data_IF_117816381258
#
_entry.id   IF_117816381258
#
_cell.length_a   1.000
_cell.length_b   1.000
_cell.length_c   1.000
_cell.angle_alpha   90.00
_cell.angle_beta   90.00
_cell.angle_gamma   90.00
#
_symmetry.space_group_name_H-M   'P 1'
#
loop_
_entity.id
_entity.type
_entity.pdbx_description
1 polymer ?
#
# COMPACT_ATOMS: atom_id res chain seq x y z
N UNK A 1 15.05 4.49 -7.22
CA UNK A 1 14.37 4.83 -6.57
C UNK A 1 13.59 3.71 -6.10
N UNK A 2 13.30 3.78 -4.93
CA UNK A 2 12.43 2.64 -4.41
C UNK A 2 13.16 1.47 -3.62
N UNK A 3 14.44 1.25 -3.88
CA UNK A 3 15.56 0.49 -3.46
C UNK A 3 16.62 1.28 -2.49
N UNK A 4 16.66 0.35 -1.60
CA UNK A 4 18.19 0.59 -0.75
C UNK A 4 19.35 0.82 -1.36
N UNK A 5 20.33 1.76 -1.15
CA UNK A 5 21.24 2.22 -1.55
C UNK A 5 22.36 1.58 -0.92
N UNK A 6 23.30 0.86 -1.43
CA UNK A 6 24.28 0.51 -1.44
C UNK A 6 25.71 1.17 -1.08
N UNK A 7 25.44 2.10 -1.29
CA UNK A 7 26.86 3.42 -0.85
C UNK A 7 26.57 3.67 0.64
N UNK A 8 25.39 3.23 1.33
CA UNK A 8 24.90 3.44 2.90
C UNK A 8 24.87 2.25 2.88
N UNK A 9 24.16 1.19 2.58
CA UNK A 9 23.96 -0.23 3.35
C UNK A 9 25.29 -0.99 3.40
N UNK A 10 26.17 -0.77 2.65
CA UNK A 10 27.01 -1.47 2.28
C UNK A 10 28.61 -0.63 3.31
N UNK A 11 28.43 -0.29 3.79
CA UNK A 11 29.33 0.99 4.93
C UNK A 11 28.65 0.19 5.91
N UNK A 12 27.22 0.01 6.30
CA UNK A 12 26.64 -0.54 7.60
C UNK A 12 26.88 -1.88 7.77
N UNK A 13 27.63 -2.31 7.34
CA UNK A 13 27.88 -3.92 7.02
C UNK A 13 27.15 -4.91 6.56
N UNK A 14 26.23 -4.25 5.49
CA UNK A 14 25.14 -5.37 4.94
C UNK A 14 25.78 -5.47 3.50
N UNK A 15 25.49 -6.84 3.27
CA UNK A 15 25.29 -7.36 1.61
C UNK A 15 24.16 -6.75 1.16
N UNK A 16 24.41 -6.28 -0.18
CA UNK A 16 22.99 -6.02 -0.81
C UNK A 16 22.98 -7.02 -2.06
N UNK A 17 21.42 -7.45 -2.35
CA UNK A 17 21.57 -8.29 -3.08
C UNK A 17 20.05 -7.32 -4.03
N UNK A 18 20.20 -7.12 -5.44
CA UNK A 18 19.08 -6.56 -6.45
C UNK A 18 19.23 -7.83 -6.88
N UNK A 19 17.38 -8.10 -7.57
CA UNK A 19 16.88 -9.46 -7.95
C UNK A 19 16.37 -8.65 -9.25
N UNK A 20 16.67 -8.97 -10.52
CA UNK A 20 15.70 -9.22 -11.76
C UNK A 20 14.71 -9.95 -12.21
N UNK A 21 13.56 -9.92 -11.98
CA UNK A 21 12.59 -10.52 -12.20
C UNK A 21 12.18 -11.12 -13.58
N UNK A 22 11.80 -12.37 -13.28
CA UNK A 22 11.87 -13.26 -14.48
C UNK A 22 11.10 -12.52 -15.80
N UNK A 23 12.10 -12.44 -17.17
CA UNK A 23 11.46 -11.42 -17.57
C UNK A 23 11.43 -9.94 -17.82
N UNK A 24 12.21 -9.42 -16.92
CA UNK A 24 12.39 -8.00 -16.87
C UNK A 24 14.19 -8.04 -16.73
N UNK A 25 15.02 -6.84 -17.20
CA UNK A 25 15.71 -6.26 -16.79
C UNK A 25 16.89 -7.59 -17.45
N UNK A 26 18.32 -8.39 -16.47
CA UNK A 26 19.37 -9.04 -17.57
C UNK A 26 18.52 -10.63 -17.54
N UNK A 27 17.17 -10.98 -17.07
CA UNK A 27 16.56 -12.11 -16.78
C UNK A 27 15.43 -12.29 -17.92
N UNK A 28 16.04 -13.51 -18.89
CA UNK A 28 14.64 -13.74 -19.88
C UNK A 28 14.03 -14.41 -18.89
N UNK A 29 12.84 -14.40 -19.79
CA UNK A 29 11.46 -15.23 -19.37
C UNK A 29 10.70 -14.56 -20.14
N UNK A 30 9.21 -15.52 -19.04
CA UNK A 30 8.01 -15.02 -19.20
C UNK A 30 7.80 -13.94 -18.09
N UNK A 31 7.15 -12.73 -18.63
CA UNK A 31 7.33 -11.39 -17.56
C UNK A 31 5.65 -11.08 -16.98
N UNK A 32 5.38 -12.01 -15.90
CA UNK A 32 4.12 -12.16 -15.22
C UNK A 32 3.82 -11.28 -13.69
N UNK A 33 3.96 -9.90 -13.28
CA UNK A 33 3.67 -9.10 -12.42
C UNK A 33 2.89 -9.78 -11.29
N UNK A 34 3.71 -9.54 -9.73
CA UNK A 34 2.96 -10.68 -8.69
C UNK A 34 2.66 -12.05 -8.99
N UNK A 35 2.80 -12.41 -9.72
CA UNK A 35 2.26 -13.64 -10.17
C UNK A 35 2.84 -14.93 -8.81
N UNK A 36 2.29 -16.08 -8.57
CA UNK A 36 2.90 -17.33 -8.00
C UNK A 36 4.30 -17.81 -8.64
N UNK A 37 4.76 -17.70 -9.73
CA UNK A 37 6.08 -17.63 -10.03
C UNK A 37 6.81 -16.86 -10.15
N UNK A 38 6.76 -15.78 -10.58
CA UNK A 38 7.67 -14.58 -9.54
C UNK A 38 7.97 -14.78 -8.19
N UNK A 39 7.12 -15.43 -7.05
CA UNK A 39 7.19 -14.92 -6.16
C UNK A 39 7.98 -16.70 -5.80
N UNK A 40 7.87 -17.16 -6.24
CA UNK A 40 8.77 -18.74 -6.13
C UNK A 40 10.10 -18.45 -6.88
N UNK A 41 10.34 -17.44 -7.45
CA UNK A 41 11.94 -17.11 -8.16
C UNK A 41 12.43 -16.37 -6.95
N UNK A 42 11.61 -15.35 -6.11
CA UNK A 42 11.95 -14.47 -5.40
C UNK A 42 12.31 -15.74 -3.90
N UNK A 43 11.52 -16.77 -3.48
CA UNK A 43 12.06 -17.50 -2.77
C UNK A 43 13.37 -18.50 -2.97
N UNK A 44 13.52 -18.60 -4.20
CA UNK A 44 15.44 -19.27 -4.72
C UNK A 44 16.29 -18.27 -4.77
N UNK A 45 15.73 -16.98 -4.95
CA UNK A 45 16.76 -16.08 -4.71
C UNK A 45 17.29 -15.38 -2.71
N UNK A 46 16.21 -15.88 -2.51
CA UNK A 46 16.57 -15.29 -0.99
C UNK A 46 17.09 -16.97 -0.31
N UNK A 47 16.77 -17.60 -0.46
CA UNK A 47 17.90 -19.06 -0.65
C UNK A 47 19.23 -18.94 -0.87
N UNK A 48 19.24 -18.48 -2.29
CA UNK A 48 20.66 -18.75 -2.64
C UNK A 48 21.63 -17.46 -2.11
N UNK A 49 20.32 -16.17 -1.32
CA UNK A 49 21.86 -15.17 -0.56
C UNK A 49 21.81 -15.67 0.44
N UNK A 50 20.80 -16.02 1.15
CA UNK A 50 21.58 -16.82 2.59
C UNK A 50 22.99 -17.65 2.62
N UNK A 51 22.99 -18.76 1.67
CA UNK A 51 23.80 -19.88 1.54
C UNK A 51 25.57 -18.93 0.92
N UNK A 52 25.23 -18.17 0.48
CA UNK A 52 26.82 -17.23 -0.23
C UNK A 52 27.76 -17.54 1.09
N UNK A 53 29.10 -17.69 0.75
CA UNK A 53 30.32 -17.50 1.68
C UNK A 53 30.37 -16.08 2.22
N UNK A 54 29.70 -15.19 1.85
CA UNK A 54 29.68 -13.85 2.69
C UNK A 54 28.47 -13.72 2.96
N UNK A 55 26.94 -14.26 3.15
CA UNK A 55 26.59 -14.10 3.99
C UNK A 55 26.86 -15.11 5.21
N UNK A 56 25.86 -14.24 6.42
CA UNK A 56 25.95 -15.11 8.16
C UNK A 56 24.23 -15.63 8.15
N UNK A 57 23.53 -16.25 6.98
CA UNK A 57 22.59 -16.88 7.23
C UNK A 57 21.05 -16.05 7.38
N UNK A 58 21.05 -14.83 7.33
CA UNK A 58 19.93 -13.70 7.71
C UNK A 58 19.99 -12.92 6.45
N UNK A 59 18.64 -12.98 5.63
CA UNK A 59 18.29 -12.72 4.91
C UNK A 59 17.34 -11.55 5.13
N UNK A 60 17.28 -10.10 4.87
CA UNK A 60 16.13 -9.40 5.27
C UNK A 60 15.78 -9.01 3.87
N UNK A 61 14.33 -8.45 3.37
CA UNK A 61 14.07 -7.77 2.91
C UNK A 61 13.57 -6.44 2.64
N UNK A 62 13.79 -5.06 1.96
CA UNK A 62 13.45 -3.47 2.30
C UNK A 62 13.48 -3.41 0.99
N UNK A 63 12.25 -2.26 0.69
CA UNK A 63 11.73 -1.58 -0.49
C UNK A 63 10.79 -0.90 -0.98
N UNK A 64 10.82 -0.31 -1.46
CA UNK A 64 9.20 0.15 -1.43
C UNK A 64 8.19 -0.44 -2.54
N UNK A 65 7.17 -0.16 -2.62
CA UNK A 65 5.85 -0.22 -3.46
C UNK A 65 5.92 -1.61 -4.51
N UNK A 66 6.48 -1.64 -5.30
CA UNK A 66 6.07 -2.89 -6.29
C UNK A 66 7.99 -4.31 -5.07
N UNK A 67 8.63 -3.54 -4.74
CA UNK A 67 9.79 -4.33 -3.95
C UNK A 67 8.83 -4.75 -2.81
N UNK A 68 8.10 -4.03 -2.01
CA UNK A 68 6.93 -3.93 -0.80
C UNK A 68 6.27 -5.24 -1.22
N UNK A 69 5.35 -5.10 -2.30
CA UNK A 69 4.59 -6.16 -2.16
C UNK A 69 5.12 -7.40 -2.11
N UNK A 70 5.66 -7.74 -2.96
CA UNK A 70 6.48 -8.52 -3.25
C UNK A 70 7.23 -9.57 -1.94
N UNK A 71 7.99 -8.89 -0.89
CA UNK A 71 7.98 -9.44 0.48
C UNK A 71 6.78 -10.02 1.08
N UNK A 72 5.24 -9.31 1.20
CA UNK A 72 4.13 -9.61 1.41
C UNK A 72 4.10 -11.39 0.56
N UNK A 73 4.33 -11.20 -0.34
CA UNK A 73 3.93 -12.70 -1.35
C UNK A 73 5.08 -14.00 -0.87
N UNK A 74 6.42 -13.22 -1.06
CA UNK A 74 7.15 -14.28 -0.40
C UNK A 74 7.38 -14.88 0.82
N UNK A 75 7.15 -14.03 1.56
CA UNK A 75 7.26 -14.25 3.17
C UNK A 75 5.58 -15.50 3.39
N UNK A 76 4.66 -15.23 2.53
CA UNK A 76 3.60 -16.30 2.78
C UNK A 76 4.35 -17.75 2.66
N UNK A 77 5.22 -17.95 1.93
CA UNK A 77 5.85 -19.12 1.50
C UNK A 77 7.34 -19.72 2.30
N UNK A 78 7.29 -18.79 3.25
CA UNK A 78 8.42 -18.70 4.56
C UNK A 78 9.59 -19.42 3.97
N UNK A 79 10.48 -18.62 3.49
CA UNK A 79 11.81 -18.97 2.80
C UNK A 79 12.60 -18.87 4.46
N UNK A 80 13.44 -20.48 4.58
CA UNK A 80 13.85 -20.59 5.80
C UNK A 80 15.14 -19.49 6.01
N UNK A 81 15.79 -18.71 5.09
CA UNK A 81 16.83 -17.69 5.48
C UNK A 81 16.27 -16.17 5.52
N UNK A 82 14.61 -15.93 5.53
CA UNK A 82 14.04 -14.82 5.21
C UNK A 82 13.99 -14.34 6.78
N UNK A 83 14.81 -14.18 7.69
CA UNK A 83 15.00 -13.18 9.15
C UNK A 83 13.89 -12.13 8.98
N UNK A 84 14.07 -11.17 8.51
CA UNK A 84 13.04 -10.16 8.72
C UNK A 84 12.51 -9.42 7.66
N UNK A 85 11.59 -8.47 7.53
CA UNK A 85 11.61 -7.48 6.33
C UNK A 85 10.57 -6.47 6.56
N UNK A 86 11.15 -5.10 5.50
CA UNK A 86 10.59 -4.03 6.04
C UNK A 86 9.44 -3.68 4.27
N UNK A 87 8.57 -4.09 3.94
CA UNK A 87 7.67 -3.67 3.10
C UNK A 87 7.17 -2.56 3.38
N UNK A 88 7.77 -1.43 2.83
CA UNK A 88 7.70 0.49 2.99
C UNK A 88 6.77 0.50 1.71
N UNK A 89 5.25 1.08 1.71
CA UNK A 89 4.25 1.68 1.09
C UNK A 89 4.26 -0.15 0.48
N UNK A 90 3.50 -0.86 0.88
CA UNK A 90 3.42 -2.11 0.37
C UNK A 90 1.90 -2.63 0.30
N UNK A 91 1.24 -2.56 -0.81
CA UNK A 91 0.09 -3.06 -1.27
C UNK A 91 -0.10 -4.69 -0.77
N UNK A 92 -1.21 -4.98 -1.02
CA UNK A 92 -0.87 -6.62 -0.59
C UNK A 92 -2.45 -7.27 -1.80
N UNK A 93 -3.52 -6.77 -1.67
CA UNK A 93 -4.57 -7.54 -2.37
C UNK A 93 -4.63 -6.75 -4.08
N UNK A 94 -4.41 -7.44 -4.87
CA UNK A 94 -4.78 -7.19 -6.28
C UNK A 94 -5.70 -6.50 -6.69
N UNK A 95 -7.09 -6.80 -6.08
CA UNK A 95 -7.96 -6.86 -6.33
C UNK A 95 -8.83 -5.29 -5.62
N UNK A 96 -8.35 -5.08 -4.64
CA UNK A 96 -8.85 -4.24 -3.75
C UNK A 96 -8.18 -2.81 -3.48
N UNK A 97 -7.06 -3.36 -3.31
CA UNK A 97 -5.81 -2.36 -3.86
C UNK A 97 -4.93 -1.33 -5.24
N UNK A 98 -5.87 -2.27 -6.20
CA UNK A 98 -4.93 -2.02 -7.21
C UNK A 98 -6.19 -1.74 -8.28
N UNK A 99 -6.63 -2.77 -9.03
CA UNK A 99 -7.67 -2.54 -10.11
C UNK A 99 -8.90 -2.11 -9.39
N UNK A 100 -9.52 -2.82 -8.19
CA UNK A 100 -11.08 -2.39 -8.27
C UNK A 100 -10.86 -1.83 -6.81
N UNK A 101 -11.61 -0.88 -6.66
CA UNK A 101 -12.22 0.30 -5.44
C UNK A 101 -12.99 0.04 -5.46
N UNK A 102 -13.54 -0.96 -4.42
CA UNK A 102 -14.72 -0.90 -3.89
C UNK A 102 -15.92 -1.61 -5.17
N UNK A 103 -14.99 -2.08 -5.73
CA UNK A 103 -15.21 -3.22 -6.91
C UNK A 103 -15.68 -2.37 -8.44
N UNK A 104 -15.01 -1.07 -8.28
CA UNK A 104 -14.98 0.14 -9.58
C UNK A 104 -13.83 -0.55 -10.36
N UNK A 105 -13.38 -0.71 -11.25
CA UNK A 105 -12.27 -0.55 -12.22
C UNK A 105 -11.52 0.57 -11.93
N UNK A 106 -10.16 0.91 -11.47
CA UNK A 106 -9.12 1.69 -11.50
C UNK A 106 -8.09 1.30 -12.34
N UNK A 107 -8.18 1.89 -13.59
CA UNK A 107 -6.79 1.50 -14.81
C UNK A 107 -6.13 2.25 -14.70
N UNK A 108 -6.18 3.57 -14.54
CA UNK A 108 -5.68 5.18 -15.33
C UNK A 108 -3.55 4.83 -14.29
N UNK A 109 -3.59 4.09 -13.16
CA UNK A 109 -2.35 3.93 -12.41
C UNK A 109 -2.03 2.93 -13.35
N UNK A 110 -2.40 2.12 -13.59
CA UNK A 110 -1.82 0.90 -14.04
C UNK A 110 -1.47 1.26 -15.79
N UNK A 111 -2.30 1.89 -16.66
CA UNK A 111 -2.35 2.65 -18.06
C UNK A 111 -0.92 3.56 -18.58
N UNK A 112 -0.78 3.78 -16.98
CA UNK A 112 0.72 4.94 -16.79
C UNK A 112 1.80 3.76 -16.60
N UNK A 113 1.70 3.39 -15.68
CA UNK A 113 2.80 2.45 -14.62
C UNK A 113 3.47 1.53 -15.79
N UNK A 114 2.52 0.58 -16.00
CA UNK A 114 2.79 -0.72 -16.70
C UNK A 114 3.37 -0.65 -17.64
N UNK A 115 3.15 0.26 -18.32
CA UNK A 115 4.52 0.51 -19.67
C UNK A 115 5.33 1.39 -19.41
N UNK A 116 5.46 1.97 -18.06
CA UNK A 116 6.81 3.31 -18.16
C UNK A 116 7.69 2.23 -17.59
N UNK A 117 7.11 1.29 -16.06
CA UNK A 117 8.32 0.95 -15.46
C UNK A 117 8.39 -0.74 -15.50
N UNK A 118 7.67 -1.51 -16.07
CA UNK A 118 7.29 -2.86 -16.14
C UNK A 118 7.67 -2.92 -17.78
N UNK A 119 7.04 -2.93 -18.96
CA UNK A 119 7.40 -2.91 -20.03
C UNK A 119 8.98 -2.24 -20.66
N UNK A 120 9.12 -1.19 -20.03
CA UNK A 120 10.41 -0.21 -20.84
C UNK A 120 11.73 -1.38 -20.34
N UNK A 121 11.49 -2.03 -19.19
CA UNK A 121 12.51 -2.75 -18.60
C UNK A 121 12.10 -4.66 -19.09
N UNK A 122 11.76 -4.55 -19.71
CA UNK A 122 11.49 -6.12 -20.24
C UNK A 122 12.23 -6.73 -20.86
N UNK A 123 12.61 -7.89 -20.57
CA UNK A 123 14.01 -8.40 -21.12
C UNK A 123 13.75 -8.54 -22.56
N UNK A 124 15.01 -8.40 -23.29
CA UNK A 124 15.34 -7.71 -24.62
C UNK A 124 14.45 -6.71 -25.05
N UNK A 125 14.11 -5.98 -24.47
CA UNK A 125 13.53 -4.66 -25.00
C UNK A 125 14.32 -3.56 -25.59
N UNK A 126 14.66 -3.13 -26.81
CA UNK A 126 15.39 -2.48 -27.63
C UNK A 126 15.63 -1.27 -27.18
N UNK A 127 14.13 -1.11 -26.99
CA UNK A 127 14.32 0.51 -26.62
C UNK A 127 13.98 0.47 -24.80
N UNK A 128 14.85 0.33 -24.11
CA UNK A 128 14.74 0.10 -22.78
C UNK A 128 16.09 0.89 -22.28
N UNK A 129 15.92 2.10 -21.33
CA UNK A 129 16.96 3.03 -20.67
C UNK A 129 17.99 2.06 -20.92
N UNK A 130 19.13 2.89 -20.11
CA UNK A 130 20.44 2.80 -20.37
C UNK A 130 20.77 2.54 -18.58
N UNK A 131 21.02 1.39 -18.45
CA UNK A 131 21.65 1.05 -16.56
C UNK A 131 22.95 2.02 -16.32
N UNK A 132 22.72 3.38 -15.57
CA UNK A 132 23.45 4.27 -15.13
C UNK A 132 24.67 3.64 -14.72
N UNK A 133 24.73 2.71 -13.80
CA UNK A 133 25.70 1.70 -13.38
C UNK A 133 26.95 1.54 -14.81
N UNK A 134 26.41 0.24 -15.32
CA UNK A 134 26.81 -0.32 -16.33
C UNK A 134 27.02 0.43 -17.86
N UNK A 135 26.29 1.63 -18.04
CA UNK A 135 25.98 1.90 -19.72
C UNK A 135 25.75 1.26 -20.52
N UNK A 136 25.05 0.14 -19.64
CA UNK A 136 24.24 -1.17 -21.15
C UNK A 136 22.97 -0.61 -21.12
N UNK A 137 22.23 -1.49 -21.48
CA UNK A 137 20.72 -1.91 -21.41
C UNK A 137 19.88 -2.24 -20.65
N UNK A 138 19.26 -1.83 -19.48
CA UNK A 138 18.86 -2.56 -18.51
C UNK A 138 17.88 -3.72 -18.81
N UNK A 139 17.38 -3.71 -20.01
CA UNK A 139 16.51 -4.91 -20.40
C UNK A 139 18.12 -6.04 -20.74
N UNK A 140 18.97 -5.95 -20.57
CA UNK A 140 20.01 -7.14 -20.86
C UNK A 140 20.74 -6.73 -22.43
N UNK A 141 21.36 -7.39 -22.84
CA UNK A 141 21.88 -7.51 -24.47
C UNK A 141 21.15 -8.10 -25.39
N UNK A 142 20.37 -8.55 -25.07
CA UNK A 142 19.43 -9.15 -25.71
C UNK A 142 18.56 -8.28 -26.81
N UNK A 143 17.94 -8.61 -27.85
CA UNK A 143 16.81 -7.81 -28.93
C UNK A 143 16.02 -8.77 -29.43
N UNK A 144 14.80 -8.63 -28.68
CA UNK A 144 13.65 -9.13 -29.09
C UNK A 144 13.18 -8.63 -30.55
N UNK A 145 12.28 -9.17 -31.28
CA UNK A 145 11.25 -8.80 -31.88
C UNK A 145 10.03 -8.28 -31.62
N UNK A 146 9.57 -7.13 -31.90
CA UNK A 146 8.25 -6.86 -31.22
C UNK A 146 6.79 -7.88 -30.99
N UNK A 147 7.20 -8.97 -31.87
CA UNK A 147 6.15 -9.65 -31.75
C UNK A 147 6.46 -11.20 -30.59
N UNK A 148 7.73 -11.11 -30.31
CA UNK A 148 8.19 -12.22 -29.29
C UNK A 148 8.00 -11.16 -27.71
N UNK A 149 8.25 -9.73 -27.96
CA UNK A 149 7.82 -8.69 -26.27
C UNK A 149 6.50 -9.37 -26.22
N UNK A 150 6.06 -9.09 -27.44
CA UNK A 150 3.85 -8.89 -27.11
C UNK A 150 3.72 -10.32 -26.67
N UNK A 151 4.53 -11.19 -27.21
CA UNK A 151 4.10 -12.86 -26.82
C UNK A 151 4.69 -13.17 -25.09
N UNK A 152 5.46 -12.51 -24.67
CA UNK A 152 6.16 -13.21 -23.61
C UNK A 152 5.95 -12.04 -22.51
N UNK A 153 4.83 -11.58 -22.11
CA UNK A 153 4.38 -11.26 -20.76
C UNK A 153 3.18 -10.99 -20.98
N UNK A 154 2.39 -11.01 -19.00
CA UNK A 154 1.50 -11.33 -18.97
C UNK A 154 0.29 -9.81 -18.96
N UNK A 155 -0.23 -9.88 -19.83
CA UNK A 155 -1.37 -8.08 -19.99
C UNK A 155 -2.17 -8.20 -18.76
N UNK A 156 -1.78 -8.06 -17.70
CA UNK A 156 -2.74 -7.91 -16.50
C UNK A 156 -3.80 -6.67 -16.18
N UNK A 157 -3.94 -5.78 -17.37
CA UNK A 157 -4.70 -5.02 -17.75
C UNK A 157 -5.57 -5.40 -18.50
N UNK A 158 -5.53 -6.03 -19.40
CA UNK A 158 -6.58 -6.70 -20.08
C UNK A 158 -7.39 -8.06 -19.33
N UNK A 159 -6.77 -8.47 -18.32
CA UNK A 159 -6.98 -9.46 -17.17
C UNK A 159 -7.92 -8.79 -16.57
N UNK A 160 -7.29 -7.99 -15.92
CA UNK A 160 -8.10 -7.28 -15.21
C UNK A 160 -9.36 -6.61 -15.86
N UNK A 161 -9.39 -6.03 -16.86
CA UNK A 161 -10.65 -5.55 -17.44
C UNK A 161 -11.38 -6.73 -17.92
N UNK A 162 -11.24 -7.50 -17.95
CA UNK A 162 -12.68 -9.03 -17.98
C UNK A 162 -12.96 -9.75 -16.96
N UNK A 163 -12.29 -9.11 -15.93
CA UNK A 163 -12.46 -9.99 -14.20
C UNK A 163 -13.31 -9.15 -13.39
N UNK A 164 -14.49 -8.93 -13.73
CA UNK A 164 -15.05 -7.70 -12.36
C UNK A 164 -15.06 -8.34 -10.94
N UNK A 165 -14.86 -9.72 -10.59
CA UNK A 165 -15.22 -10.31 -9.31
C UNK A 165 -13.79 -10.66 -8.64
N UNK A 166 -13.47 -10.63 -7.75
CA UNK A 166 -12.53 -11.15 -7.06
C UNK A 166 -12.17 -12.62 -6.94
N UNK A 167 -11.63 -12.93 -8.36
CA UNK A 167 -11.63 -14.73 -8.35
C UNK A 167 -9.90 -15.52 -8.28
N UNK A 168 -9.98 -16.31 -8.55
CA UNK A 168 -9.00 -16.98 -8.64
C UNK A 168 -7.15 -16.53 -9.04
N UNK A 169 -7.55 -15.52 -10.11
CA UNK A 169 -6.55 -14.51 -10.28
C UNK A 169 -5.94 -13.97 -9.64
N UNK A 170 -7.46 -13.11 -9.16
CA UNK A 170 -6.96 -11.72 -8.56
C UNK A 170 -6.12 -12.86 -6.85
N UNK A 171 -6.75 -14.01 -6.15
CA UNK A 171 -6.59 -14.26 -4.89
C UNK A 171 -5.26 -14.48 -5.30
N UNK A 172 -4.89 -15.54 -6.11
CA UNK A 172 -3.24 -16.12 -6.17
C UNK A 172 -1.95 -15.26 -6.71
N UNK A 173 -2.64 -13.89 -6.55
CA UNK A 173 -1.83 -12.79 -6.58
C UNK A 173 -2.00 -11.63 -5.14
N UNK A 174 -2.29 -12.88 -4.43
CA UNK A 174 -2.42 -11.57 -2.80
C UNK A 174 -1.87 -12.66 -1.71
N UNK A 175 -1.36 -12.35 -0.47
CA UNK A 175 -0.58 -12.78 0.12
C UNK A 175 -1.61 -13.84 1.13
N UNK A 176 -1.33 -14.78 1.49
CA UNK A 176 -1.54 -15.88 2.59
C UNK A 176 -1.32 -15.38 4.34
N UNK A 177 -2.67 -13.92 4.85
CA UNK A 177 -1.69 -13.66 5.85
C UNK A 177 -1.50 -14.67 7.20
N UNK A 178 -2.06 -15.97 7.09
CA UNK A 178 -1.67 -16.81 7.71
C UNK A 178 -0.52 -17.55 7.88
N UNK A 179 -0.14 -17.29 7.04
CA UNK A 179 1.39 -18.20 6.83
C UNK A 179 2.21 -17.09 6.45
N UNK A 180 2.17 -15.85 6.61
CA UNK A 180 3.39 -14.49 6.99
C UNK A 180 3.55 -14.72 8.69
N UNK A 181 4.84 -15.61 8.49
CA UNK A 181 5.04 -15.09 10.32
C UNK A 181 6.74 -14.40 10.10
N UNK A 182 7.07 -14.49 9.40
CA UNK A 182 8.21 -13.06 9.44
C UNK A 182 8.11 -12.42 10.37
N UNK A 183 9.08 -11.70 11.03
CA UNK A 183 9.22 -10.26 11.70
C UNK A 183 9.13 -9.39 10.56
N UNK A 184 8.73 -7.84 10.53
CA UNK A 184 8.22 -7.19 10.12
C UNK A 184 7.86 -5.94 10.82
N UNK A 185 8.43 -4.75 9.98
CA UNK A 185 7.69 -3.38 10.45
C UNK A 185 7.16 -3.02 8.82
N UNK A 186 5.89 -2.57 9.16
CA UNK A 186 5.20 -1.92 7.74
C UNK A 186 4.75 -0.24 7.68
N UNK A 187 6.15 0.24 6.79
CA UNK A 187 5.25 1.65 6.71
C UNK A 187 4.31 1.83 5.93
N UNK A 188 3.71 2.83 6.41
CA UNK A 188 2.21 3.04 5.21
C UNK A 188 2.26 4.40 5.45
N UNK A 189 2.17 5.62 4.45
CA UNK A 189 1.72 7.10 4.04
C UNK A 189 0.32 6.82 3.99
N UNK A 190 -0.15 8.07 4.82
CA UNK A 190 -1.55 8.52 5.33
C UNK A 190 -2.14 8.88 4.00
N UNK A 191 -1.16 8.83 2.81
CA UNK A 191 -1.81 9.92 1.89
C UNK A 191 -2.13 9.51 0.40
N UNK A 192 -1.39 7.62 0.73
CA UNK A 192 -1.27 6.83 -0.59
C UNK A 192 -3.04 6.04 -0.57
N UNK A 193 -3.87 6.99 -0.61
CA UNK A 193 -5.40 6.43 -1.01
C UNK A 193 -5.42 5.81 -1.79
N UNK A 194 -6.02 4.51 -2.60
CA UNK A 194 -6.43 3.95 -3.75
C UNK A 194 -5.23 3.45 -4.13
N UNK A 195 -3.99 2.67 -3.24
CA UNK A 195 -2.91 2.10 -3.10
C UNK A 195 -2.50 1.09 -2.37
N UNK A 196 -1.46 1.70 -1.94
CA UNK A 196 -0.50 1.06 -0.74
C UNK A 196 -0.93 0.92 0.67
N UNK A 197 -1.53 2.02 1.51
CA UNK A 197 -1.76 2.14 2.51
C UNK A 197 -2.57 0.66 3.04
N UNK A 198 -3.67 0.47 2.16
CA UNK A 198 -4.40 -0.78 2.64
C UNK A 198 -3.94 -1.81 3.12
N UNK A 199 -3.21 -2.26 2.14
CA UNK A 199 -2.40 -3.50 2.37
C UNK A 199 -1.20 -3.42 3.67
N UNK A 200 -0.34 -2.19 3.82
CA UNK A 200 -0.13 -2.15 5.12
C UNK A 200 -0.46 -2.58 6.48
N UNK A 201 -1.44 -1.79 6.47
CA UNK A 201 -2.74 -2.07 8.05
C UNK A 201 -3.27 -3.35 7.62
N UNK A 202 -3.71 -4.15 6.67
CA UNK A 202 -4.32 -5.30 6.43
C UNK A 202 -2.88 -6.16 7.28
N UNK A 203 -1.76 -5.74 6.63
CA UNK A 203 -0.66 -7.05 6.94
C UNK A 203 -0.50 -6.92 8.54
N UNK A 204 -0.06 -5.98 9.06
CA UNK A 204 -0.36 -5.63 10.53
C UNK A 204 -1.66 -5.77 11.42
N UNK A 205 -2.46 -6.00 10.66
CA UNK A 205 -3.88 -6.60 11.09
C UNK A 205 -4.24 -8.21 11.36
N UNK A 206 -3.81 -8.96 10.00
CA UNK A 206 -4.20 -10.07 9.56
C UNK A 206 -2.87 -10.93 10.06
N UNK A 207 -1.15 -10.77 9.35
CA UNK A 207 -0.24 -11.37 9.32
C UNK A 207 -0.37 -12.45 10.56
N UNK A 208 0.21 -13.42 10.48
CA UNK A 208 0.20 -14.69 11.69
C UNK A 208 1.57 -14.13 12.43
N UNK A 209 2.58 -12.96 12.12
CA UNK A 209 3.53 -12.93 12.74
C UNK A 209 3.24 -11.89 14.30
N UNK A 210 4.33 -12.93 15.23
CA UNK A 210 4.10 -12.12 16.60
C UNK A 210 4.93 -10.90 16.77
N UNK A 211 5.72 -11.04 15.74
CA UNK A 211 6.76 -9.69 15.75
C UNK A 211 6.80 -8.89 14.69
N UNK A 212 5.66 -7.96 14.54
CA UNK A 212 5.06 -7.24 14.19
C UNK A 212 5.09 -5.57 14.42
N UNK A 213 5.75 -4.74 13.92
CA UNK A 213 5.40 -3.29 14.00
C UNK A 213 4.74 -2.66 12.83
N UNK A 214 3.94 -1.51 13.11
CA UNK A 214 3.21 -0.49 12.41
C UNK A 214 3.64 1.01 12.35
N UNK A 215 3.96 1.62 11.16
CA UNK A 215 4.50 2.99 11.03
C UNK A 215 3.63 3.78 10.18
N UNK A 216 3.26 4.93 10.53
CA UNK A 216 2.55 5.68 9.81
C UNK A 216 2.70 6.43 9.33
N UNK A 217 2.96 7.55 8.28
CA UNK A 217 3.63 8.77 7.95
C UNK A 217 2.85 9.43 7.06
N UNK A 218 3.11 10.91 7.04
CA UNK A 218 2.62 11.63 5.72
C UNK A 218 3.73 12.23 4.89
N UNK A 219 3.55 12.63 3.60
CA UNK A 219 4.51 13.44 2.74
C UNK A 219 4.77 12.02 1.59
N UNK A 220 5.51 12.36 0.61
CA UNK A 220 5.15 12.01 -0.88
C UNK A 220 5.63 10.80 -0.68
N UNK A 221 6.28 9.29 -1.89
CA UNK A 221 5.73 7.74 -1.73
C UNK A 221 7.43 7.34 -1.16
N UNK A 222 8.42 8.50 -1.32
CA UNK A 222 10.05 8.08 -1.69
C UNK A 222 10.23 8.40 -0.53
N UNK A 223 10.05 9.70 -0.26
CA UNK A 223 10.62 10.59 1.11
C UNK A 223 10.96 9.94 2.00
N UNK A 224 10.07 9.52 3.28
CA UNK A 224 10.33 8.96 3.99
C UNK A 224 11.01 7.85 4.48
N UNK A 225 11.23 6.79 3.43
CA UNK A 225 12.06 5.67 3.03
C UNK A 225 13.65 6.58 2.75
N UNK A 226 13.88 7.49 2.05
CA UNK A 226 15.40 8.08 2.25
C UNK A 226 15.90 9.18 3.75
N UNK A 227 14.41 9.66 3.99
CA UNK A 227 14.64 10.16 5.34
C UNK A 227 15.81 10.02 7.09
N UNK A 228 16.55 10.83 7.21
CA UNK A 228 17.21 10.39 8.43
C UNK A 228 16.49 9.53 9.47
N UNK A 229 15.16 9.45 9.60
CA UNK A 229 14.50 9.32 10.89
C UNK A 229 13.70 7.46 9.53
N UNK A 230 13.57 7.57 8.69
CA UNK A 230 13.34 6.38 7.79
C UNK A 230 14.51 5.40 7.44
N UNK A 231 15.50 6.18 7.61
CA UNK A 231 16.82 5.46 7.24
C UNK A 231 17.32 4.78 8.74
N UNK A 232 17.56 5.48 10.12
CA UNK A 232 17.27 5.23 10.99
C UNK A 232 16.44 4.10 11.85
N UNK A 233 15.07 4.13 11.60
CA UNK A 233 14.49 3.23 11.43
C UNK A 233 14.67 1.70 11.26
N UNK A 234 14.63 1.86 9.45
CA UNK A 234 15.32 0.99 8.77
C UNK A 234 16.76 0.20 9.49
N UNK A 235 17.63 1.04 9.94
CA UNK A 235 18.89 0.11 10.36
C UNK A 235 18.60 -0.36 11.61
N UNK A 236 17.74 0.01 12.43
CA UNK A 236 17.71 -0.21 13.94
C UNK A 236 17.19 -1.62 14.02
N UNK A 237 15.72 -1.60 13.24
CA UNK A 237 15.35 -2.64 13.14
C UNK A 237 16.43 -4.08 12.17
N UNK A 238 16.59 -3.80 11.34
CA UNK A 238 17.65 -4.95 11.14
C UNK A 238 19.06 -5.26 11.85
N UNK A 239 19.43 -4.27 12.44
CA UNK A 239 20.71 -4.53 13.39
C UNK A 239 20.39 -5.38 14.74
N UNK A 240 19.33 -5.39 15.05
CA UNK A 240 18.42 -6.16 15.99
C UNK A 240 18.06 -7.69 15.29
N UNK A 241 17.27 -7.75 14.29
CA UNK A 241 17.13 -9.33 13.18
C UNK A 241 18.52 -9.57 13.10
N UNK A 242 18.86 -8.96 11.97
CA UNK A 242 19.78 -9.92 11.04
C UNK A 242 21.27 -9.69 11.79
N UNK A 243 21.63 -8.66 12.82
CA UNK A 243 22.86 -9.05 13.37
C UNK A 243 23.20 -9.09 14.75
N UNK A 244 21.91 -9.55 15.57
CA UNK A 244 21.66 -9.51 17.09
C UNK A 244 22.44 -8.55 17.66
N UNK A 245 21.86 -7.23 17.53
CA UNK A 245 22.35 -6.59 18.10
C UNK A 245 21.24 -5.36 19.32
N UNK A 246 21.65 -5.88 20.34
CA UNK A 246 21.15 -5.51 21.70
C UNK A 246 20.82 -3.43 21.64
N UNK A 247 19.84 -3.55 20.49
CA UNK A 247 19.15 -1.54 20.46
C UNK A 247 18.10 -1.41 21.14
N UNK A 248 17.99 -2.44 21.92
CA UNK A 248 16.14 -2.24 22.31
C UNK A 248 14.68 -2.13 21.67
N UNK A 249 15.02 -2.52 20.46
CA UNK A 249 13.93 -2.94 19.48
C UNK A 249 13.07 -3.56 20.10
N UNK A 250 13.42 -4.90 20.41
CA UNK A 250 12.12 -5.70 21.53
C UNK A 250 11.09 -4.98 22.36
N UNK A 251 11.68 -3.75 22.71
CA UNK A 251 10.91 -2.52 23.32
C UNK A 251 10.21 -2.05 23.01
N UNK A 252 10.25 -1.68 21.46
CA UNK A 252 9.26 -0.42 21.15
C UNK A 252 8.08 -0.75 20.88
N UNK A 253 6.92 -0.02 21.39
CA UNK A 253 5.42 0.07 20.64
C UNK A 253 4.89 -0.58 19.70
N UNK A 254 4.08 -1.53 19.34
CA UNK A 254 3.92 -2.11 17.88
C UNK A 254 3.44 -1.08 17.07
N UNK A 255 3.41 0.47 17.32
CA UNK A 255 2.06 1.12 16.29
C UNK A 255 2.82 2.56 16.43
N UNK A 256 3.35 3.21 15.50
CA UNK A 256 4.16 4.46 15.67
C UNK A 256 2.91 5.18 14.41
N UNK A 257 2.88 6.34 14.81
CA UNK A 257 1.87 7.30 13.78
C UNK A 257 2.39 8.73 14.12
N UNK A 258 2.98 9.14 12.95
CA UNK A 258 3.15 10.35 12.33
C UNK A 258 2.09 11.33 12.31
N UNK A 259 1.27 11.82 13.09
CA UNK A 259 0.36 12.47 12.95
C UNK A 259 0.25 13.59 12.62
N UNK A 260 -1.03 14.40 11.26
CA UNK A 260 -0.92 15.16 10.35
C UNK A 260 -1.74 16.06 11.27
N UNK A 261 -1.26 17.55 11.36
CA UNK A 261 -1.73 18.71 11.79
C UNK A 261 -2.23 19.44 10.82
N UNK A 262 -3.47 20.01 10.93
CA UNK A 262 -4.09 21.23 10.12
C UNK A 262 -2.93 22.56 9.73
N UNK A 263 -2.48 22.85 8.30
CA UNK A 263 -2.38 23.56 8.09
C UNK A 263 -0.39 23.65 8.72
N UNK A 264 0.35 23.02 9.15
CA UNK A 264 1.73 22.36 9.77
C UNK A 264 2.23 21.53 8.68
N UNK A 265 3.61 22.05 8.99
CA UNK A 265 4.52 21.01 8.47
C UNK A 265 5.16 20.18 9.55
N UNK A 266 4.97 20.13 10.60
CA UNK A 266 5.23 19.78 12.06
C UNK A 266 4.40 18.21 12.49
N UNK A 267 5.01 17.27 12.72
CA UNK A 267 4.16 15.82 12.56
C UNK A 267 4.40 15.74 14.52
N UNK A 268 3.64 14.94 15.40
CA UNK A 268 3.88 14.36 16.41
C UNK A 268 3.99 12.78 16.67
N UNK A 269 4.48 12.35 16.65
CA UNK A 269 4.88 11.01 16.65
C UNK A 269 4.23 10.28 18.34
N UNK A 270 3.22 9.86 17.50
CA UNK A 270 2.11 8.71 19.02
C UNK A 270 2.46 7.34 18.63
N UNK A 271 3.15 7.11 19.69
CA UNK A 271 3.16 5.16 19.98
C UNK A 271 2.37 4.38 20.55
N UNK A 272 2.08 3.54 20.42
CA UNK A 272 0.96 2.30 20.50
C UNK A 272 1.07 1.07 21.04
N UNK A 273 0.78 0.24 21.35
CA UNK A 273 0.45 -1.49 21.48
C UNK A 273 -0.70 -1.69 20.39
N UNK A 274 -1.40 -1.40 19.92
CA UNK A 274 -2.61 -1.88 18.78
C UNK A 274 -2.66 -0.81 17.98
N UNK A 275 -3.13 -1.76 16.45
CA UNK A 275 -4.40 -1.07 15.76
C UNK A 275 -5.28 -1.62 15.54
N UNK A 276 -6.53 -1.39 15.34
CA UNK A 276 -6.88 0.38 15.67
C UNK A 276 -6.92 0.27 17.14
N UNK A 277 -6.21 1.86 17.48
CA UNK A 277 -5.48 2.25 18.46
C UNK A 277 -6.85 1.89 19.94
N UNK A 278 -5.99 1.35 20.70
CA UNK A 278 -7.19 1.05 21.84
C UNK A 278 -7.99 1.73 22.49
N UNK A 279 -7.57 2.74 22.61
CA UNK A 279 -8.39 3.99 23.04
C UNK A 279 -9.25 4.90 22.36
N UNK A 280 -9.64 3.87 20.94
CA UNK A 280 -10.65 4.39 20.06
C UNK A 280 -11.96 4.27 20.42
N UNK A 281 -12.63 5.66 20.41
CA UNK A 281 -14.09 5.76 20.74
C UNK A 281 -14.85 5.90 19.47
N UNK A 282 -15.67 4.96 18.78
CA UNK A 282 -16.28 4.34 18.03
C UNK A 282 -17.11 5.27 17.73
N UNK A 283 -17.33 6.78 17.00
CA UNK A 283 -18.71 7.56 17.37
C UNK A 283 -19.55 7.69 15.77
N UNK A 284 -20.57 7.47 16.18
CA UNK A 284 -21.66 7.49 15.00
C UNK A 284 -21.67 9.58 14.79
N UNK A 285 -21.69 9.62 13.22
CA UNK A 285 -22.78 10.63 13.20
C UNK A 285 -23.76 10.12 11.91
N UNK A 286 -24.90 10.91 12.23
CA UNK A 286 -25.50 10.47 11.32
C UNK A 286 -25.76 11.58 10.22
N UNK A 287 -25.73 11.40 9.15
CA UNK A 287 -26.60 12.02 7.72
C UNK A 287 -28.07 12.95 7.80
N UNK A 288 -28.17 13.74 8.12
CA UNK A 288 -29.39 14.43 8.03
C UNK A 288 -29.58 15.34 5.90
N UNK A 289 -30.77 13.89 5.59
CA UNK A 289 -30.61 14.05 3.97
C UNK A 289 -32.02 15.66 3.91
N UNK A 290 -32.03 15.78 4.99
CA UNK A 290 -33.67 17.20 4.90
C UNK A 290 -33.09 18.51 5.08
N UNK A 291 -31.29 18.56 5.65
CA UNK A 291 -31.39 20.03 5.95
C UNK A 291 -29.91 20.07 5.38
N UNK A 292 -28.87 18.51 5.32
CA UNK A 292 -27.81 18.22 4.71
C UNK A 292 -26.76 18.41 5.82
N UNK A 293 -26.93 18.35 7.44
CA UNK A 293 -26.51 18.28 8.40
C UNK A 293 -25.34 16.96 8.56
N UNK A 294 -24.33 16.95 9.15
CA UNK A 294 -23.65 16.04 9.95
C UNK A 294 -23.68 16.25 11.10
N UNK A 295 -24.18 14.93 11.96
CA UNK A 295 -24.21 15.47 13.94
C UNK A 295 -24.20 14.30 14.61
N UNK A 296 -24.15 14.17 15.84
CA UNK A 296 -23.69 13.22 16.45
C UNK A 296 -25.51 12.77 16.97
N UNK A 297 -26.02 13.67 17.06
CA UNK A 297 -28.03 12.98 17.13
C UNK A 297 -28.17 12.78 15.64
N UNK A 298 -29.22 11.62 15.70
CA UNK A 298 -29.49 11.41 14.25
C UNK A 298 -30.84 12.10 14.20
N UNK A 299 -31.16 12.30 13.33
CA UNK A 299 -32.51 13.29 12.78
C UNK A 299 -33.58 12.65 13.38
N UNK A 300 -34.62 13.23 13.65
CA UNK A 300 -35.72 13.30 13.79
C UNK A 300 -36.95 12.38 13.07
N UNK A 301 -36.47 12.62 12.09
CA UNK A 301 -37.51 12.45 10.41
C UNK A 301 -36.68 11.86 9.67
N UNK A 302 -36.98 10.93 8.61
CA UNK A 302 -36.56 10.74 7.75
C UNK A 302 -36.65 11.36 6.35
N UNK A 303 -35.51 11.71 5.80
CA UNK A 303 -34.97 12.60 4.67
C UNK A 303 -34.93 11.92 3.17
N UNK A 304 -34.80 12.83 2.07
CA UNK A 304 -34.19 12.00 1.24
C UNK A 304 -33.17 13.73 0.43
N UNK A 305 -32.62 12.66 -0.09
CA UNK A 305 -31.48 13.86 -0.74
C UNK A 305 -31.28 13.20 -2.26
N UNK A 306 -31.49 14.16 -3.47
CA UNK A 306 -30.80 13.58 -4.88
C UNK A 306 -30.02 14.25 -5.62
N UNK A 307 -28.74 13.45 -5.96
CA UNK A 307 -27.75 14.04 -7.17
C UNK A 307 -27.61 13.46 -8.40
N UNK A 308 -27.58 14.16 -9.46
CA UNK A 308 -27.45 13.41 -10.62
C UNK A 308 -25.80 12.98 -10.49
N UNK A 309 -25.78 11.50 -11.02
CA UNK A 309 -24.07 11.03 -10.95
C UNK A 309 -23.02 11.47 -11.54
N UNK A 310 -22.87 12.38 -12.45
CA UNK A 310 -21.85 13.49 -12.51
C UNK A 310 -22.20 14.89 -12.79
N UNK A 311 -22.46 15.06 -11.65
CA UNK A 311 -22.93 16.34 -10.76
C UNK A 311 -21.58 16.39 -9.39
N UNK A 312 -21.84 17.49 -8.72
CA UNK A 312 -20.81 17.52 -7.28
C UNK A 312 -21.57 17.12 -6.23
N UNK A 313 -22.55 16.48 -6.41
CA UNK A 313 -22.87 15.31 -5.63
C UNK A 313 -24.03 15.99 -5.04
N UNK A 314 -23.96 15.81 -3.59
CA UNK A 314 -24.73 16.25 -2.29
C UNK A 314 -23.63 16.36 -0.94
N UNK A 315 -23.21 16.89 -0.13
CA UNK A 315 -22.49 17.73 1.05
C UNK A 315 -23.28 17.50 2.20
N UNK A 316 -22.75 16.97 3.50
CA UNK A 316 -23.00 17.32 4.65
C UNK A 316 -22.02 17.59 5.38
N UNK A 317 -22.52 18.84 6.73
CA UNK A 317 -21.38 19.90 7.33
C UNK A 317 -21.88 19.62 9.14
N UNK A 318 -21.07 19.17 9.18
CA UNK A 318 -21.42 19.36 10.59
C UNK A 318 -21.09 20.64 11.90
N UNK A 319 -21.36 21.22 12.69
CA UNK A 319 -21.39 22.48 13.64
C UNK A 319 -19.65 22.38 13.82
N UNK A 320 -18.95 23.29 14.13
CA UNK A 320 -17.85 23.73 14.32
C UNK A 320 -17.59 23.10 15.56
N UNK A 321 -16.51 21.96 15.31
CA UNK A 321 -15.79 21.66 16.60
C UNK A 321 -15.88 22.53 17.85
N UNK A 322 -15.84 21.65 18.72
CA UNK A 322 -16.03 23.08 20.21
C UNK A 322 -14.66 22.48 20.80
N UNK A 323 -14.06 21.65 20.11
CA UNK A 323 -12.29 21.60 20.74
C UNK A 323 -11.74 20.81 20.01
N UNK A 324 -10.35 20.44 20.05
CA UNK A 324 -9.54 19.68 19.14
C UNK A 324 -9.94 18.38 19.61
N UNK A 325 -9.86 18.06 18.22
CA UNK A 325 -10.26 16.16 17.88
C UNK A 325 -9.04 15.76 16.78
N UNK A 326 -8.85 14.26 17.25
CA UNK A 326 -8.04 13.63 16.81
C UNK A 326 -8.96 12.70 15.81
N UNK A 327 -8.62 12.40 14.92
CA UNK A 327 -9.43 11.62 13.85
C UNK A 327 -8.09 10.29 13.44
N UNK A 328 -8.68 9.20 14.07
CA UNK A 328 -7.34 8.10 13.51
C UNK A 328 -7.61 7.11 14.02
N UNK A 329 -7.43 6.28 12.69
CA UNK A 329 -7.90 5.35 12.51
C UNK A 329 -9.44 4.54 11.50
N UNK A 330 -9.53 3.61 11.12
CA UNK A 330 -10.55 3.24 9.93
C UNK A 330 -11.66 4.16 10.10
N UNK A 331 -12.47 4.09 9.04
CA UNK A 331 -13.87 5.14 9.16
C UNK A 331 -14.51 4.19 7.88
N UNK A 332 -16.08 4.03 9.05
CA UNK A 332 -17.21 3.82 7.69
C UNK A 332 -18.30 4.59 7.36
N UNK A 333 -18.70 4.40 6.20
CA UNK A 333 -20.01 5.36 6.18
C UNK A 333 -20.96 4.08 5.25
N UNK A 334 -22.20 4.01 6.06
CA UNK A 334 -23.69 3.37 5.85
C UNK A 334 -24.89 4.61 5.48
N UNK A 335 -25.02 4.47 4.40
CA UNK A 335 -25.86 4.62 3.42
C UNK A 335 -27.32 3.71 3.05
N UNK A 336 -28.12 4.43 3.07
CA UNK A 336 -29.59 4.19 2.58
C UNK A 336 -29.75 4.56 1.00
N UNK A 337 -29.45 3.65 -0.18
CA UNK A 337 -29.10 4.21 -1.54
C UNK A 337 -30.68 3.97 -2.08
N UNK A 338 -31.03 3.93 -3.32
CA UNK A 338 -31.21 4.09 -4.34
C UNK A 338 -31.40 4.93 -5.75
N UNK A 339 -31.02 4.15 -7.24
CA UNK A 339 -30.58 4.51 -8.39
C UNK A 339 -31.90 4.93 -9.15
N UNK A 340 -31.72 5.28 -10.07
CA UNK A 340 -32.40 5.06 -11.33
C UNK A 340 -31.95 4.12 -12.06
N UNK A 341 -30.77 3.46 -11.83
CA UNK A 341 -29.94 2.52 -12.97
C UNK A 341 -30.56 1.25 -12.44
N UNK A 342 -29.95 0.05 -12.84
CA UNK A 342 -29.27 -0.50 -12.14
C UNK A 342 -28.58 -0.92 -11.32
N UNK A 343 -27.76 -0.17 -11.30
CA UNK A 343 -26.07 -0.25 -10.10
C UNK A 343 -26.01 1.42 -10.35
N UNK A 344 -24.59 1.64 -9.18
CA UNK A 344 -24.37 2.85 -8.89
C UNK A 344 -22.77 2.78 -8.14
N UNK A 345 -22.26 3.90 -8.67
CA UNK A 345 -20.68 3.49 -8.31
C UNK A 345 -20.56 5.03 -7.14
N UNK A 346 -20.30 4.89 -6.30
CA UNK A 346 -20.29 5.75 -4.70
C UNK A 346 -18.54 6.20 -4.65
N UNK A 347 -18.37 7.50 -4.79
CA UNK A 347 -17.46 8.17 -4.46
C UNK A 347 -17.41 9.15 -3.19
N UNK A 348 -16.64 9.07 -2.21
CA UNK A 348 -17.20 9.49 -1.07
C UNK A 348 -15.40 10.20 -0.39
N UNK A 349 -15.43 11.62 -0.24
CA UNK A 349 -14.64 12.22 0.62
C UNK A 349 -14.95 12.78 2.05
N UNK A 350 -14.14 12.34 2.85
CA UNK A 350 -14.06 13.18 4.06
C UNK A 350 -13.07 14.53 4.43
N UNK A 351 -13.60 15.48 4.21
CA UNK A 351 -13.20 17.09 4.08
C UNK A 351 -13.09 17.81 5.75
N UNK A 352 -12.00 18.75 5.98
CA UNK A 352 -12.09 19.23 7.14
C UNK A 352 -11.86 20.71 6.75
N UNK A 353 -12.48 21.42 7.22
CA UNK A 353 -12.86 23.52 7.24
C UNK A 353 -11.90 24.29 8.46
N UNK A 354 -11.31 24.80 8.05
CA UNK A 354 -11.21 25.93 8.70
C UNK A 354 -11.85 27.11 9.42
N UNK A 355 -12.20 27.47 10.33
CA UNK A 355 -13.38 28.69 10.61
C UNK A 355 -13.31 30.15 9.45
N UNK A 356 -12.77 30.08 8.62
CA UNK A 356 -12.14 31.09 7.80
C UNK A 356 -12.79 30.30 6.43
N UNK A 357 -12.86 28.96 6.34
CA UNK A 357 -13.70 28.03 5.03
C UNK A 357 -12.55 27.45 4.28
N UNK A 358 -11.02 27.36 4.54
CA UNK A 358 -9.94 26.75 3.96
C UNK A 358 -10.14 25.74 4.04
N UNK A 359 -9.92 24.46 3.34
CA UNK A 359 -10.20 22.93 3.29
C UNK A 359 -8.72 22.81 3.88
N UNK A 360 -8.65 22.02 4.37
CA UNK A 360 -7.15 21.23 5.15
C UNK A 360 -7.35 20.16 4.51
N UNK A 361 -6.16 20.15 3.30
CA UNK A 361 -5.63 19.36 2.76
C UNK A 361 -4.30 19.09 3.45
N UNK A 362 -3.47 17.66 2.56
CA UNK A 362 -2.18 17.01 3.17
C UNK A 362 -1.62 16.67 1.95
N UNK A 363 -0.17 16.64 2.35
CA UNK A 363 0.18 16.20 0.74
C UNK A 363 0.42 14.75 0.65
N UNK A 364 -0.27 14.50 -0.26
CA UNK A 364 -0.45 13.25 -0.83
C UNK A 364 0.81 12.12 -1.50
N UNK A 365 1.13 11.38 -1.82
CA UNK A 365 1.97 10.41 -2.70
C UNK A 365 1.91 10.90 -4.14
N UNK A 366 1.25 11.56 -4.78
CA UNK A 366 1.08 12.17 -5.65
C UNK A 366 0.38 13.27 -6.22
N UNK A 367 -0.38 13.86 -5.21
CA UNK A 367 -1.69 14.93 -5.35
C UNK A 367 -0.85 15.64 -4.06
N UNK A 368 -0.31 17.03 -4.09
CA UNK A 368 -0.20 17.96 -2.91
C UNK A 368 -1.20 18.13 -2.48
N UNK A 369 -2.70 18.33 -2.58
CA UNK A 369 -3.64 18.60 -1.74
C UNK A 369 -5.00 17.33 -1.52
N UNK A 370 -4.24 16.47 -0.69
CA UNK A 370 -5.54 15.25 -0.36
C UNK A 370 -6.19 15.76 0.83
N UNK A 371 -7.10 15.42 0.54
CA UNK A 371 -8.59 15.43 2.07
C UNK A 371 -7.91 14.04 3.17
N UNK A 372 -8.95 14.25 4.19
CA UNK A 372 -8.61 13.14 5.07
C UNK A 372 -8.90 12.22 5.03
N UNK A 373 -10.02 11.87 4.24
CA UNK A 373 -10.04 10.67 3.66
C UNK A 373 -11.07 10.64 2.70
N UNK A 374 -10.68 8.78 1.67
CA UNK A 374 -11.57 8.85 0.46
C UNK A 374 -11.67 7.54 0.84
N UNK A 375 -13.03 7.12 -0.23
CA UNK A 375 -13.61 5.62 0.14
C UNK A 375 -14.49 5.69 -1.40
N UNK A 376 -15.03 4.39 -1.53
CA UNK A 376 -15.16 3.83 -2.78
C UNK A 376 -16.66 2.68 -2.58
N UNK A 377 -17.09 2.66 -3.45
CA UNK A 377 -18.40 1.02 -3.70
C UNK A 377 -18.82 1.14 -4.91
N UNK A 378 -18.82 0.19 -5.39
CA UNK A 378 -19.82 -0.48 -6.49
C UNK A 378 -20.92 -0.99 -5.96
N UNK A 379 -22.07 -0.55 -5.84
CA UNK A 379 -23.37 -0.86 -5.27
C UNK A 379 -23.88 -2.13 -5.56
N UNK A 380 -23.61 -2.71 -6.40
CA UNK A 380 -23.53 -4.41 -6.92
C UNK A 380 -22.56 -5.25 -5.91
N UNK A 381 -21.87 -4.42 -5.50
CA UNK A 381 -20.85 -5.07 -4.89
C UNK A 381 -20.95 -5.11 -3.20
N UNK A 382 -22.22 -4.52 -2.60
CA UNK A 382 -22.23 -4.15 -1.50
C UNK A 382 -22.63 -5.29 -0.27
N UNK A 383 -22.32 -6.04 -0.97
CA UNK A 383 -22.53 -7.37 0.23
C UNK A 383 -21.41 -7.46 0.95
N UNK A 384 -21.60 -7.34 2.43
CA UNK A 384 -20.22 -7.72 3.43
C UNK A 384 -20.17 -8.80 3.96
N UNK A 385 -18.90 -9.29 4.08
CA UNK A 385 -18.30 -10.43 4.57
C UNK A 385 -18.16 -10.77 5.97
N UNK A 386 -19.04 -11.52 6.98
CA UNK A 386 -19.88 -11.18 7.84
C UNK A 386 -18.78 -11.43 8.71
N UNK A 387 -17.41 -12.29 8.46
CA UNK A 387 -16.19 -12.68 9.49
C UNK A 387 -15.55 -11.68 9.21
N UNK A 388 -15.09 -10.57 8.70
CA UNK A 388 -13.96 -10.13 8.50
C UNK A 388 -14.39 -8.12 8.52
N UNK A 389 -15.84 -8.10 8.40
CA UNK A 389 -16.08 -6.47 8.28
C UNK A 389 -16.50 -6.44 10.35
N UNK A 390 -15.90 -5.22 10.51
CA UNK A 390 -15.67 -4.37 11.79
C UNK A 390 -16.28 -3.36 11.70
N UNK A 391 -16.99 -2.79 12.84
CA UNK A 391 -17.22 -1.55 12.70
C UNK A 391 -16.70 -0.54 12.44
#
# INVERSE_FOLDING_TARGET
>A
WETVDPETWVPWGYAVVRVDSRGAGRSPGYLDIFSPRETQDYYHAIEWAGTRPWSNGKVGLNGISYYAINQWHVAALQPPHLTAMIPWEGAADMYRDWYRHGGILSNKFMETWFPRQVLAVQHGNAEAPKDHWMNESSSGPAQLPKEALKANYCDTLANARGREMDDGWYQNRSPDWSKVITPFISPASWAGFGLHPRGNFEAFTQAASKEKWLEGHPGRHEEWFYLEYGMALQKRFFDYYLKGAENGWDNEPRVWLNLRRPFSSTFELRKADAWPLADTKWTKLFLDAGVGSLDWQAPADAGKMSFDALSDGVRWLSPPLERETELTGPMALKLYLSSSTVDADLFVTVMAFAPDGREVEFQGTVDPHTPLAQGWLRASHRQLDPARSRP
#
